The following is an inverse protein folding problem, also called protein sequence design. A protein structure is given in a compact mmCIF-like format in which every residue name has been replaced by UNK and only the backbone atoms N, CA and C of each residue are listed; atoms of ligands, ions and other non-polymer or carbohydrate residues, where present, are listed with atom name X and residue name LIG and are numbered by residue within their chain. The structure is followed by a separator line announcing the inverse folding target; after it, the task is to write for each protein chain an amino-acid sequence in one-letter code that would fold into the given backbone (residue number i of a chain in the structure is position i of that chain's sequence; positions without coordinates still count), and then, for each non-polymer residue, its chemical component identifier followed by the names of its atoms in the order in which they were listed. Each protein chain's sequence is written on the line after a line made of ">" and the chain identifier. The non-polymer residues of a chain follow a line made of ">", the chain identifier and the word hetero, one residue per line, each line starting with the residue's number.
data_IF_031225057160
#
_entry.id   IF_031225057160
#
_cell.length_a   1.000
_cell.length_b   1.000
_cell.length_c   1.000
_cell.angle_alpha   90.00
_cell.angle_beta   90.00
_cell.angle_gamma   90.00
#
_symmetry.space_group_name_H-M   'P 1'
#
loop_
_entity.id
_entity.type
_entity.pdbx_description
1 polymer ?
#
# COMPACT_ATOMS: atom_id res chain seq x y z
N UNK A 1 -0.23 -2.66 26.79
CA UNK A 1 -0.25 -3.17 25.73
C UNK A 1 -0.69 -1.99 24.93
N UNK A 2 0.35 -2.14 24.19
CA UNK A 2 0.18 -1.03 22.90
C UNK A 2 -0.35 -1.53 21.72
N UNK A 3 -1.50 -0.76 20.82
CA UNK A 3 -2.18 -0.96 19.62
C UNK A 3 -1.11 -0.03 18.65
N UNK A 4 -0.88 -1.40 17.64
CA UNK A 4 0.00 -0.89 16.38
C UNK A 4 -1.03 -0.18 15.32
N UNK A 5 -1.10 0.60 14.64
CA UNK A 5 -1.56 1.54 14.01
C UNK A 5 -0.95 0.87 11.79
N UNK A 6 -1.70 0.12 11.16
CA UNK A 6 -1.33 -0.15 9.79
C UNK A 6 -2.30 0.58 8.90
N UNK A 7 -1.23 1.49 7.63
CA UNK A 7 -1.82 1.57 6.88
C UNK A 7 -1.83 0.99 5.45
N UNK A 8 -2.80 0.51 5.27
CA UNK A 8 -3.20 -0.12 4.03
C UNK A 8 -3.69 -0.08 2.73
N UNK A 9 -3.74 1.58 2.70
CA UNK A 9 -4.03 2.29 1.29
C UNK A 9 -3.92 1.73 -0.13
N UNK A 10 -2.53 1.82 -0.30
CA UNK A 10 -2.14 1.11 -1.60
C UNK A 10 -2.45 -0.15 -1.67
N UNK A 11 -2.57 -1.14 -0.61
CA UNK A 11 -2.36 -2.48 -1.18
C UNK A 11 -4.25 -2.84 -1.30
N UNK A 12 -5.21 -2.21 -0.59
CA UNK A 12 -6.44 -2.29 -0.50
C UNK A 12 -7.14 -1.77 -1.64
N UNK A 13 -7.06 -0.03 -2.06
CA UNK A 13 -7.03 0.92 -3.77
C UNK A 13 -6.62 -0.19 -4.56
N UNK A 14 -5.69 -0.48 -4.38
CA UNK A 14 -5.04 -1.85 -5.81
C UNK A 14 -6.18 -2.69 -6.25
N UNK A 15 -7.07 -3.37 -5.43
CA UNK A 15 -7.99 -4.07 -5.34
C UNK A 15 -9.18 -3.34 -6.72
N UNK A 16 -9.13 -2.24 -6.05
CA UNK A 16 -10.01 -1.37 -6.37
C UNK A 16 -9.79 -0.28 -8.15
N UNK A 17 -8.59 -0.22 -7.79
CA UNK A 17 -7.81 0.76 -9.17
C UNK A 17 -7.06 0.14 -10.21
N UNK A 18 -7.32 -1.90 -10.04
CA UNK A 18 -6.24 -2.58 -10.68
C UNK A 18 -4.59 -2.08 -10.80
N UNK A 19 -4.33 -1.66 -9.29
CA UNK A 19 -2.84 -1.27 -9.36
C UNK A 19 -2.25 -0.27 -9.92
N UNK A 20 -3.56 0.61 -10.70
CA UNK A 20 -2.66 1.63 -11.55
C UNK A 20 -2.85 2.85 -10.67
N UNK A 21 -1.35 3.28 -9.75
CA UNK A 21 -1.54 4.47 -9.05
C UNK A 21 -0.33 5.31 -9.97
N UNK A 22 -0.37 6.70 -9.66
CA UNK A 22 0.77 6.88 -10.16
C UNK A 22 1.74 7.32 -9.11
N UNK A 23 3.24 7.17 -10.01
CA UNK A 23 4.12 7.08 -8.72
C UNK A 23 4.35 8.29 -7.85
N UNK A 24 3.87 9.68 -8.53
CA UNK A 24 4.08 10.34 -7.36
C UNK A 24 2.82 10.60 -6.47
N UNK A 25 1.92 9.99 -6.43
CA UNK A 25 0.66 9.50 -5.56
C UNK A 25 1.16 8.79 -4.80
N UNK A 26 1.91 7.53 -4.88
CA UNK A 26 2.36 6.60 -3.64
C UNK A 26 3.75 7.33 -2.86
N UNK A 27 3.93 7.99 -3.28
CA UNK A 27 5.58 8.80 -2.96
C UNK A 27 4.67 9.85 -1.59
N UNK A 28 3.96 10.64 -2.53
CA UNK A 28 3.51 11.71 -1.11
C UNK A 28 2.54 10.82 -0.18
N UNK A 29 1.92 9.88 -0.63
CA UNK A 29 1.29 8.75 0.34
C UNK A 29 2.03 8.46 1.32
N UNK A 30 3.53 8.01 0.86
CA UNK A 30 4.03 7.09 1.85
C UNK A 30 4.63 8.40 2.56
N UNK A 31 5.03 9.83 1.87
CA UNK A 31 5.86 10.71 3.18
C UNK A 31 4.73 11.24 4.01
N UNK A 32 3.70 10.92 3.94
CA UNK A 32 2.11 11.78 4.63
C UNK A 32 2.48 10.90 5.84
N UNK A 33 1.97 9.30 5.49
CA UNK A 33 1.69 8.65 6.72
C UNK A 33 3.26 8.12 7.43
N UNK A 34 4.28 8.49 6.72
CA UNK A 34 5.59 7.97 7.21
C UNK A 34 5.58 9.32 8.70
N UNK A 35 4.88 10.31 8.38
CA UNK A 35 5.08 11.26 9.34
C UNK A 35 3.68 11.43 10.64
N UNK A 36 2.34 10.45 10.32
CA UNK A 36 1.94 10.61 10.86
C UNK A 36 1.33 9.78 12.04
N UNK A 37 2.54 8.81 12.20
CA UNK A 37 2.76 8.34 13.41
C UNK A 37 1.93 6.28 13.23
N UNK A 38 2.16 6.16 11.92
CA UNK A 38 1.33 5.00 11.57
C UNK A 38 2.68 3.68 11.79
N UNK A 39 2.57 2.86 12.38
CA UNK A 39 3.30 1.80 12.84
C UNK A 39 4.47 1.41 11.33
N UNK A 40 3.33 0.77 10.58
CA UNK A 40 3.75 0.04 9.82
C UNK A 40 2.73 0.19 7.99
N UNK A 41 3.02 0.29 6.88
CA UNK A 41 2.80 0.32 5.73
C UNK A 41 2.67 -0.70 4.62
N UNK A 42 1.38 -1.10 4.68
CA UNK A 42 1.18 -2.32 3.19
C UNK A 42 0.93 -1.80 2.33
N UNK A 43 2.18 -2.11 1.29
CA UNK A 43 2.17 -1.48 -0.06
C UNK A 43 1.62 -2.07 -1.43
N UNK A 44 1.11 -3.32 -1.22
CA UNK A 44 1.15 -4.45 -2.20
C UNK A 44 1.67 -6.09 -2.01
N UNK A 45 1.53 -6.55 -2.94
CA UNK A 45 1.86 -7.92 -2.84
C UNK A 45 3.07 -8.32 -3.28
N UNK A 46 4.08 -8.94 -3.13
CA UNK A 46 5.37 -9.52 -3.69
C UNK A 46 5.34 -10.88 -4.40
N UNK A 47 4.36 -11.27 -5.22
CA UNK A 47 4.89 -12.33 -5.80
C UNK A 47 4.98 -12.40 -7.24
N UNK A 48 6.07 -13.93 -7.18
CA UNK A 48 6.70 -14.12 -8.47
C UNK A 48 5.43 -14.08 -9.45
N UNK A 49 5.87 -13.84 -10.73
CA UNK A 49 4.88 -13.48 -11.60
C UNK A 49 3.34 -14.84 -12.00
N UNK A 50 4.45 -16.20 -11.73
CA UNK A 50 3.43 -17.30 -11.51
C UNK A 50 2.31 -17.41 -10.78
N UNK A 51 2.00 -16.59 -9.86
CA UNK A 51 1.09 -16.44 -8.88
C UNK A 51 -0.05 -15.29 -9.25
N UNK A 52 0.13 -14.24 -9.90
CA UNK A 52 -0.09 -12.95 -10.03
C UNK A 52 -1.06 -13.00 -11.38
N UNK A 53 -2.33 -13.62 -11.19
CA UNK A 53 -3.43 -13.82 -12.40
C UNK A 53 -4.03 -12.04 -12.34
N UNK A 54 -3.68 -10.65 -13.02
CA UNK A 54 -4.29 -9.89 -13.20
C UNK A 54 -5.60 -9.60 -14.10
N UNK A 55 -6.52 -10.92 -14.29
CA UNK A 55 -7.45 -11.32 -15.48
C UNK A 55 -8.50 -11.35 -14.28
#
# INVERSE_FOLDING_TARGET
>A
MKTKILDCTIRDGGYLNNWKFSKQLVKDLYRAVSKSGVDLIEIGFRSSDKYFDAS
#
